data_IF_673813905544
#
_entry.id   IF_673813905544
#
_cell.length_a   1.000
_cell.length_b   1.000
_cell.length_c   1.000
_cell.angle_alpha   90.00
_cell.angle_beta   90.00
_cell.angle_gamma   90.00
#
_symmetry.space_group_name_H-M   'P 1'
#
loop_
_entity.id
_entity.type
_entity.pdbx_description
1 polymer ?
#
# COMPACT_ATOMS: atom_id res chain seq x y z
N UNK A 1 -14.52 -9.80 44.59
CA UNK A 1 -13.00 -9.67 43.74
C UNK A 1 -12.76 -10.97 43.54
N UNK A 2 -12.12 -10.66 42.52
CA UNK A 2 -12.13 -10.14 41.12
C UNK A 2 -12.90 -10.54 40.03
N UNK A 3 -13.07 -9.49 39.14
CA UNK A 3 -13.25 -10.08 37.79
C UNK A 3 -12.03 -10.83 36.89
N UNK A 4 -11.96 -11.52 36.41
CA UNK A 4 -10.90 -12.14 35.11
C UNK A 4 -11.67 -11.51 33.87
N UNK A 5 -11.26 -10.78 33.18
CA UNK A 5 -11.98 -9.85 32.03
C UNK A 5 -10.51 -11.25 31.24
N UNK A 6 -10.89 -12.22 30.63
CA UNK A 6 -9.96 -12.63 29.41
C UNK A 6 -10.08 -12.09 28.35
N UNK A 7 -9.54 -11.14 28.11
CA UNK A 7 -9.09 -10.36 26.60
C UNK A 7 -8.90 -11.18 25.93
N UNK A 8 -9.32 -11.66 24.99
CA UNK A 8 -8.93 -12.22 23.45
C UNK A 8 -8.24 -11.14 22.75
N UNK A 9 -6.89 -11.46 22.70
CA UNK A 9 -5.84 -10.34 21.68
C UNK A 9 -6.21 -11.49 20.26
N UNK A 10 -6.89 -10.87 19.86
CA UNK A 10 -6.86 -10.77 18.05
C UNK A 10 -5.56 -11.03 17.73
N UNK A 11 -4.78 -12.11 17.27
CA UNK A 11 -3.24 -11.92 16.61
C UNK A 11 -3.75 -11.36 15.53
N UNK A 12 -3.37 -10.36 14.78
CA UNK A 12 -3.15 -10.47 13.66
C UNK A 12 -2.41 -11.50 12.67
N UNK A 13 -2.83 -12.46 12.40
CA UNK A 13 -2.87 -13.48 11.44
C UNK A 13 -2.28 -12.98 10.21
N UNK A 14 -1.07 -12.41 9.78
CA UNK A 14 -0.23 -12.18 8.07
C UNK A 14 -0.11 -13.43 8.11
N UNK A 15 -0.72 -14.25 7.70
CA UNK A 15 -0.19 -15.66 6.95
C UNK A 15 0.48 -15.34 6.13
N UNK A 16 1.99 -15.22 6.19
CA UNK A 16 2.52 -14.80 5.04
C UNK A 16 4.26 -14.85 5.36
N UNK A 17 4.88 -15.87 6.18
CA UNK A 17 6.15 -16.37 6.65
C UNK A 17 7.07 -17.28 5.35
N UNK A 18 7.46 -16.18 4.60
CA UNK A 18 8.56 -16.84 3.47
C UNK A 18 9.60 -17.45 4.30
N UNK A 19 9.64 -18.70 4.51
CA UNK A 19 10.73 -19.46 5.14
C UNK A 19 12.38 -18.67 4.29
N UNK A 20 13.16 -18.19 4.87
CA UNK A 20 14.94 -17.78 3.59
C UNK A 20 14.88 -19.02 3.96
N UNK A 21 16.25 -19.95 3.12
CA UNK A 21 16.94 -20.68 3.31
C UNK A 21 18.38 -19.79 3.40
N UNK A 22 18.98 -20.32 4.95
CA UNK A 22 20.42 -19.47 5.25
C UNK A 22 21.19 -20.11 3.96
N UNK A 23 21.57 -19.37 3.22
CA UNK A 23 23.05 -18.72 3.45
C UNK A 23 24.04 -17.84 2.75
N UNK A 24 24.79 -17.18 3.55
CA UNK A 24 26.24 -16.48 2.56
C UNK A 24 25.83 -14.80 3.05
N UNK A 25 26.28 -13.85 3.34
CA UNK A 25 26.46 -12.43 3.18
C UNK A 25 27.17 -11.51 1.89
N UNK A 26 26.41 -11.21 1.02
CA UNK A 26 27.09 -9.93 0.67
C UNK A 26 25.89 -9.35 -0.86
N UNK A 27 26.83 -8.06 -0.39
CA UNK A 27 25.68 -7.03 -2.00
C UNK A 27 23.97 -7.37 -2.21
N UNK A 28 23.68 -7.05 -2.51
CA UNK A 28 22.49 -7.19 -3.42
C UNK A 28 21.82 -8.50 -3.81
N UNK A 29 21.50 -8.99 -3.16
CA UNK A 29 20.81 -10.78 -3.03
C UNK A 29 19.76 -10.64 -4.55
N UNK A 30 20.06 -11.57 -5.48
CA UNK A 30 19.13 -12.12 -6.45
C UNK A 30 17.75 -12.74 -5.81
N UNK A 31 17.10 -11.19 -6.20
CA UNK A 31 15.67 -11.70 -5.11
C UNK A 31 14.90 -12.70 -6.29
N UNK A 32 15.53 -12.84 -7.50
CA UNK A 32 15.02 -14.02 -8.19
C UNK A 32 15.04 -15.67 -7.57
N UNK A 33 15.79 -15.53 -6.65
CA UNK A 33 16.19 -17.22 -5.59
C UNK A 33 15.50 -16.94 -4.67
N UNK A 34 14.62 -15.94 -4.00
CA UNK A 34 13.29 -16.45 -3.15
C UNK A 34 12.44 -16.68 -3.09
N UNK A 35 12.49 -18.08 -3.12
CA UNK A 35 11.30 -18.93 -2.90
C UNK A 35 10.02 -18.05 -2.18
N UNK A 36 8.86 -17.63 -2.96
CA UNK A 36 7.47 -17.44 -2.07
C UNK A 36 6.59 -18.36 -2.88
N UNK A 37 6.33 -19.55 -1.81
CA UNK A 37 4.94 -20.24 -2.03
C UNK A 37 3.90 -19.45 -2.71
N UNK A 38 3.08 -20.18 -4.06
CA UNK A 38 2.68 -19.42 -5.02
C UNK A 38 1.14 -19.40 -4.30
N UNK A 39 0.57 -19.64 -2.81
CA UNK A 39 -0.10 -19.57 -2.37
C UNK A 39 -0.30 -18.46 -1.37
N UNK A 40 1.32 -17.99 -1.36
CA UNK A 40 1.41 -16.42 -0.44
C UNK A 40 1.50 -15.26 -1.12
N UNK A 41 1.02 -15.40 -2.76
CA UNK A 41 0.55 -13.80 -3.54
C UNK A 41 -0.46 -13.65 -3.29
N UNK A 42 -0.49 -12.44 -2.86
CA UNK A 42 -2.01 -11.83 -2.96
C UNK A 42 -1.80 -10.59 -4.82
N UNK A 43 -2.89 -11.36 -5.06
CA UNK A 43 -3.17 -10.65 -6.42
C UNK A 43 -3.97 -8.92 -5.92
N UNK A 44 -3.82 -7.84 -6.97
CA UNK A 44 -4.00 -6.63 -7.12
C UNK A 44 -4.16 -6.25 -8.17
N UNK A 45 -4.77 -5.30 -8.65
CA UNK A 45 -4.85 -4.27 -9.44
C UNK A 45 -3.83 -2.81 -9.37
N UNK A 46 -3.38 -2.59 -10.49
CA UNK A 46 -2.63 -1.54 -10.30
C UNK A 46 -3.43 -0.17 -11.17
N UNK A 47 -2.68 0.81 -11.02
CA UNK A 47 -3.75 2.09 -11.16
C UNK A 47 -3.16 1.95 -13.24
N UNK A 48 -2.32 1.36 -13.29
CA UNK A 48 -2.59 1.17 -14.93
C UNK A 48 -3.59 0.15 -15.62
N UNK A 49 -4.26 -0.72 -15.01
CA UNK A 49 -5.26 -1.75 -15.16
C UNK A 49 -4.31 -2.75 -15.06
N UNK A 50 -3.56 -3.36 -14.82
CA UNK A 50 -2.86 -4.38 -14.78
C UNK A 50 -2.53 -5.14 -13.55
N UNK A 51 -2.79 -6.07 -13.45
CA UNK A 51 -3.11 -7.37 -12.45
C UNK A 51 -1.55 -7.86 -11.89
N UNK A 52 -1.48 -7.42 -10.50
CA UNK A 52 -0.26 -8.04 -10.18
C UNK A 52 -0.29 -8.86 -8.90
N UNK A 53 1.17 -9.44 -8.73
CA UNK A 53 1.23 -10.44 -7.08
C UNK A 53 1.82 -9.23 -6.44
N UNK A 54 1.54 -9.56 -4.85
CA UNK A 54 2.58 -8.90 -3.71
C UNK A 54 2.55 -10.08 -3.04
N UNK A 55 4.02 -10.55 -2.61
CA UNK A 55 4.34 -10.70 -1.42
C UNK A 55 5.53 -9.95 -0.15
N UNK A 56 5.40 -10.34 0.90
CA UNK A 56 5.54 -10.04 2.04
C UNK A 56 7.12 -10.44 2.58
N UNK A 57 8.20 -9.91 2.60
CA UNK A 57 9.13 -10.78 3.54
C UNK A 57 9.50 -9.91 4.65
N UNK A 58 9.29 -9.76 6.04
CA UNK A 58 9.40 -9.02 6.73
C UNK A 58 10.39 -9.24 7.47
N UNK A 59 11.05 -8.09 8.00
CA UNK A 59 12.66 -8.24 8.41
C UNK A 59 13.02 -8.58 9.98
N UNK A 60 11.82 -8.76 10.42
CA UNK A 60 11.92 -9.13 11.54
C UNK A 60 12.22 -11.01 11.73
N UNK A 61 13.46 -11.46 10.82
CA UNK A 61 15.05 -12.52 11.19
C UNK A 61 15.88 -12.63 12.39
N UNK A 62 15.20 -11.67 13.79
CA UNK A 62 16.34 -11.64 14.82
C UNK A 62 15.25 -11.97 15.85
N UNK A 63 15.95 -13.34 16.90
CA UNK A 63 15.85 -12.91 17.93
C UNK A 63 15.21 -12.43 18.88
N UNK A 64 15.69 -11.69 19.00
CA UNK A 64 15.82 -10.15 19.53
C UNK A 64 15.50 -8.80 18.91
N UNK A 65 14.35 -8.01 19.58
CA UNK A 65 14.00 -6.84 19.03
C UNK A 65 12.19 -6.88 18.42
N UNK A 66 11.76 -6.18 19.59
CA UNK A 66 9.87 -5.51 19.62
C UNK A 66 9.25 -6.28 19.27
N UNK A 67 8.10 -6.44 20.33
CA UNK A 67 6.66 -6.81 20.01
C UNK A 67 5.57 -5.81 18.55
N UNK A 68 6.09 -6.26 17.43
CA UNK A 68 5.12 -5.54 16.78
C UNK A 68 5.93 -4.28 16.15
N UNK A 69 6.16 -3.82 14.62
CA UNK A 69 6.99 -2.87 14.46
C UNK A 69 5.68 -1.30 14.95
N UNK A 70 6.40 -0.27 15.44
CA UNK A 70 5.33 0.87 15.73
C UNK A 70 5.00 1.80 14.13
N UNK A 71 4.07 2.51 14.38
CA UNK A 71 3.86 3.20 13.06
C UNK A 71 5.15 3.91 12.75
N UNK A 72 4.99 3.72 11.29
CA UNK A 72 6.36 4.48 10.48
C UNK A 72 7.22 3.66 10.33
N UNK A 73 7.43 2.86 11.21
CA UNK A 73 8.74 1.61 11.64
C UNK A 73 8.72 0.41 10.16
N UNK A 74 9.78 0.44 9.81
CA UNK A 74 10.33 -0.52 8.63
C UNK A 74 9.59 -1.89 9.36
N UNK A 75 8.89 -2.55 8.53
CA UNK A 75 8.25 -4.11 8.83
C UNK A 75 8.90 -4.47 8.07
N UNK A 76 9.67 -4.39 6.47
CA UNK A 76 9.99 -5.23 5.78
C UNK A 76 10.33 -4.94 4.55
N UNK A 77 10.26 -5.64 3.44
CA UNK A 77 9.97 -5.22 2.04
C UNK A 77 9.18 -5.93 0.99
N UNK A 78 8.34 -5.66 -0.18
CA UNK A 78 7.61 -6.16 -0.44
C UNK A 78 8.22 -7.04 -2.35
N UNK A 79 8.02 -7.78 -2.49
CA UNK A 79 7.78 -8.52 -3.85
C UNK A 79 6.49 -8.41 -4.28
N UNK A 80 6.52 -8.27 -5.77
CA UNK A 80 6.11 -8.00 -6.89
C UNK A 80 6.49 -8.96 -8.40
N UNK A 81 5.11 -9.37 -8.95
CA UNK A 81 5.29 -9.82 -9.76
C UNK A 81 4.04 -9.87 -10.72
N UNK A 82 4.41 -9.76 -12.22
CA UNK A 82 3.09 -9.85 -13.11
C UNK A 82 1.95 -10.91 -12.82
N UNK A 83 1.00 -10.56 -12.43
CA UNK A 83 0.12 -12.46 -12.66
C UNK A 83 0.63 -13.11 -13.62
N UNK A 84 1.11 -14.68 -13.10
CA UNK A 84 1.74 -15.51 -13.68
C UNK A 84 3.16 -15.24 -14.28
N UNK A 85 3.72 -14.37 -13.53
CA UNK A 85 5.51 -14.20 -14.01
C UNK A 85 5.88 -15.02 -13.11
N UNK A 86 7.17 -16.13 -13.56
CA UNK A 86 7.76 -16.60 -12.21
C UNK A 86 8.60 -16.25 -11.49
N UNK A 87 9.33 -15.31 -12.23
CA UNK A 87 10.60 -14.28 -11.07
C UNK A 87 10.01 -13.32 -11.04
N UNK A 88 9.78 -12.85 -9.28
CA UNK A 88 9.81 -11.76 -8.85
C UNK A 88 10.90 -10.67 -8.76
N UNK A 89 10.50 -9.40 -8.78
CA UNK A 89 11.09 -8.52 -8.10
C UNK A 89 10.95 -8.00 -7.00
N UNK A 90 12.03 -6.86 -6.62
CA UNK A 90 11.58 -5.80 -5.25
C UNK A 90 10.77 -5.21 -5.82
N UNK A 91 9.60 -4.94 -4.67
CA UNK A 91 8.28 -3.61 -5.14
C UNK A 91 9.16 -2.35 -3.68
N UNK A 92 9.64 -2.42 -2.97
CA UNK A 92 10.08 -1.84 -1.96
C UNK A 92 10.15 -1.79 -0.83
N UNK A 93 10.43 -1.42 0.09
CA UNK A 93 10.29 -1.69 1.76
C UNK A 93 8.94 -1.38 2.05
N UNK A 94 8.77 -1.88 3.13
CA UNK A 94 7.33 -1.52 3.67
C UNK A 94 7.11 -1.26 5.29
N UNK A 95 6.51 -0.22 5.37
CA UNK A 95 6.49 0.76 6.60
C UNK A 95 4.80 0.56 7.14
N UNK A 96 4.97 0.50 8.65
CA UNK A 96 3.77 0.06 9.59
C UNK A 96 2.74 1.42 9.58
N UNK A 97 1.77 1.10 9.24
CA UNK A 97 0.60 2.07 9.64
C UNK A 97 -0.56 1.46 10.33
N UNK A 98 -1.27 1.81 11.48
CA UNK A 98 -2.50 1.36 12.11
C UNK A 98 -2.16 -0.66 11.88
N UNK A 99 -3.43 -1.01 11.27
CA UNK A 99 -3.56 -2.36 10.87
C UNK A 99 -2.89 -2.86 9.50
N UNK A 100 -2.06 -1.75 8.65
CA UNK A 100 -1.69 -1.98 7.36
C UNK A 100 -0.25 -1.49 7.53
N UNK A 101 -0.01 -2.17 6.30
CA UNK A 101 1.61 -1.41 5.82
C UNK A 101 1.06 -0.49 4.81
N UNK A 102 1.95 0.35 3.81
CA UNK A 102 2.29 1.07 3.19
C UNK A 102 3.50 1.59 2.64
N UNK A 103 3.68 1.95 1.40
CA UNK A 103 4.84 2.14 0.88
C UNK A 103 4.86 3.23 -0.33
N UNK A 104 5.88 3.91 -0.40
CA UNK A 104 6.02 5.29 -0.98
C UNK A 104 7.13 5.10 -2.40
N UNK A 105 6.43 5.87 -3.35
CA UNK A 105 7.29 5.54 -4.45
C UNK A 105 7.38 6.90 -5.30
N UNK A 106 8.70 7.07 -6.09
CA UNK A 106 8.50 8.43 -6.98
C UNK A 106 7.63 7.96 -8.11
N UNK A 107 6.34 8.27 -8.78
CA UNK A 107 5.84 7.81 -9.69
C UNK A 107 6.34 7.83 -11.38
N UNK A 108 7.16 8.78 -11.54
CA UNK A 108 8.29 8.76 -12.73
C UNK A 108 9.51 8.10 -12.71
N UNK A 109 10.35 8.12 -12.02
CA UNK A 109 11.22 7.06 -12.24
C UNK A 109 11.13 5.64 -11.09
N UNK A 110 9.77 5.26 -10.45
CA UNK A 110 10.08 4.33 -9.57
C UNK A 110 10.62 4.33 -8.37
N UNK A 111 11.06 4.73 -7.98
CA UNK A 111 12.40 5.41 -7.07
C UNK A 111 11.41 5.17 -5.82
N UNK A 112 12.18 4.23 -4.86
CA UNK A 112 11.94 4.13 -3.50
C UNK A 112 12.14 5.25 -2.87
N UNK A 113 11.10 5.86 -1.81
CA UNK A 113 11.03 7.04 -0.74
C UNK A 113 11.47 6.28 0.72
N UNK A 114 12.88 6.06 1.12
CA UNK A 114 12.71 5.55 2.24
C UNK A 114 13.04 7.16 3.25
N UNK A 115 11.99 6.47 3.75
CA UNK A 115 11.46 7.67 5.20
C UNK A 115 12.44 7.78 6.05
N UNK A 116 13.29 7.46 6.65
CA UNK A 116 14.27 7.35 7.45
C UNK A 116 15.46 8.20 7.01
N UNK A 117 15.45 8.41 5.50
CA UNK A 117 16.48 8.83 4.65
C UNK A 117 16.32 10.00 4.67
N UNK A 118 17.03 11.25 4.92
CA UNK A 118 16.86 12.84 4.61
C UNK A 118 17.09 13.67 3.31
N UNK A 119 18.11 12.53 2.05
CA UNK A 119 17.50 13.01 0.94
C UNK A 119 16.70 12.49 0.94
N UNK A 120 16.00 11.08 0.50
CA UNK A 120 14.72 10.53 0.33
C UNK A 120 13.74 11.48 1.14
N UNK A 121 13.48 11.87 2.32
CA UNK A 121 12.38 12.82 2.69
C UNK A 121 12.70 14.39 1.41
N UNK A 122 13.88 14.86 1.40
CA UNK A 122 13.58 15.66 0.49
C UNK A 122 13.44 15.86 -1.31
N UNK A 123 13.35 14.27 -1.84
CA UNK A 123 13.01 14.22 -2.82
C UNK A 123 11.80 14.16 -3.03
N UNK A 124 10.56 13.64 -1.72
CA UNK A 124 9.36 13.62 -1.38
C UNK A 124 9.02 14.87 -1.41
N UNK A 125 9.74 15.64 -0.90
CA UNK A 125 8.56 17.25 -0.71
C UNK A 125 9.10 17.69 -2.05
N UNK A 126 10.33 16.90 -2.70
CA UNK A 126 10.35 17.84 -4.32
C UNK A 126 9.24 16.76 -5.36
N UNK A 127 8.76 15.96 -5.24
CA UNK A 127 7.78 15.35 -6.04
C UNK A 127 6.50 15.73 -6.12
N UNK A 128 6.52 16.21 -7.51
CA UNK A 128 5.37 16.02 -8.46
C UNK A 128 4.10 14.58 -8.88
N UNK A 129 4.68 13.90 -8.73
CA UNK A 129 4.10 12.23 -8.79
C UNK A 129 4.34 11.53 -7.77
N UNK A 130 3.52 11.48 -6.61
CA UNK A 130 3.90 10.44 -5.42
C UNK A 130 2.77 9.06 -6.05
N UNK A 131 3.15 7.84 -5.76
CA UNK A 131 2.74 6.69 -5.85
C UNK A 131 3.13 6.06 -4.91
N UNK A 132 2.12 5.71 -3.71
CA UNK A 132 1.12 5.21 -2.95
C UNK A 132 0.85 3.70 -3.03
N UNK A 133 1.43 2.68 -2.07
CA UNK A 133 0.44 1.86 -1.86
C UNK A 133 0.36 1.50 -0.31
N UNK A 134 -0.64 0.66 0.08
CA UNK A 134 -1.53 0.22 1.20
C UNK A 134 -1.94 -1.41 0.84
N UNK A 135 -1.48 -2.14 2.11
CA UNK A 135 -1.60 -3.27 2.15
C UNK A 135 -2.21 -3.60 3.40
N UNK A 136 -3.44 -4.26 3.39
CA UNK A 136 -4.02 -4.71 4.46
C UNK A 136 -4.58 -6.31 4.47
N UNK A 137 -5.00 -6.78 5.56
CA UNK A 137 -5.83 -7.91 5.89
C UNK A 137 -6.87 -7.99 4.35
N UNK A 138 -7.23 -7.29 4.29
CA UNK A 138 -8.66 -6.98 3.64
C UNK A 138 -8.50 -6.07 1.64
N UNK A 139 -7.97 -5.25 2.05
CA UNK A 139 -7.31 -4.60 1.48
C UNK A 139 -6.09 -4.32 0.57
N UNK A 140 -5.58 -3.96 -0.98
CA UNK A 140 -4.64 -3.48 -1.44
C UNK A 140 -5.10 -2.27 -2.03
N UNK A 141 -4.18 -1.18 -1.17
CA UNK A 141 -4.33 0.12 -2.89
C UNK A 141 -3.54 0.21 -3.52
N UNK A 142 -3.50 0.58 -4.32
CA UNK A 142 -2.84 1.79 -5.28
C UNK A 142 -2.86 2.90 -5.65
N UNK A 143 -2.17 4.32 -4.97
CA UNK A 143 -2.52 5.41 -5.80
C UNK A 143 -1.44 6.12 -5.90
N UNK A 144 -1.80 6.78 -7.24
CA UNK A 144 -0.86 7.99 -7.84
C UNK A 144 -1.25 9.61 -7.80
N UNK A 145 -0.80 10.12 -6.64
CA UNK A 145 -0.90 11.64 -6.26
C UNK A 145 -0.44 12.80 -7.70
N UNK A 146 -0.79 13.47 -7.96
CA UNK A 146 0.02 14.58 -9.01
C UNK A 146 -0.98 16.25 -9.29
N UNK A 147 -0.12 16.79 -8.83
CA UNK A 147 -0.18 18.11 -8.75
C UNK A 147 0.90 18.96 -10.13
N UNK A 148 0.67 19.99 -10.80
CA UNK A 148 1.02 20.88 -11.50
C UNK A 148 2.17 21.15 -10.96
N UNK A 149 2.54 21.61 -9.59
CA UNK A 149 3.92 21.78 -9.09
C UNK A 149 4.41 20.56 -7.95
N UNK A 150 4.67 20.45 -6.94
CA UNK A 150 5.01 19.26 -5.84
C UNK A 150 3.36 19.59 -5.37
N UNK A 151 3.57 18.25 -5.31
CA UNK A 151 1.99 17.22 -4.56
C UNK A 151 2.05 18.21 -3.19
N UNK A 152 2.89 18.30 -2.29
CA UNK A 152 3.18 18.18 -0.74
C UNK A 152 2.47 19.80 -0.64
N UNK A 153 3.06 20.87 -1.88
CA UNK A 153 3.09 22.40 -1.60
C UNK A 153 1.87 22.19 -2.27
N UNK A 154 1.61 21.77 -3.09
CA UNK A 154 -0.33 21.80 -3.91
C UNK A 154 -1.08 21.89 -2.81
N UNK A 155 -1.02 21.08 -2.06
CA UNK A 155 -2.32 20.05 -1.17
C UNK A 155 -2.01 21.26 0.05
N UNK A 156 -1.03 21.42 0.54
CA UNK A 156 -0.72 22.34 2.01
C UNK A 156 -1.03 24.02 1.91
N UNK A 157 -0.96 24.10 0.58
CA UNK A 157 -1.44 25.25 0.10
C UNK A 157 -3.04 25.75 -0.33
N UNK A 158 -3.92 24.48 -0.24
CA UNK A 158 -5.76 23.90 -0.21
C UNK A 158 -5.57 24.42 -1.97
N UNK A 159 -4.21 24.20 -3.07
CA UNK A 159 -4.32 23.69 -4.80
C UNK A 159 -5.34 21.91 -4.32
N UNK A 160 -5.17 21.81 -5.84
CA UNK A 160 -6.29 20.89 -6.20
C UNK A 160 -4.33 19.93 -6.32
N UNK A 161 -4.98 18.38 -6.24
CA UNK A 161 -4.18 17.33 -6.14
C UNK A 161 -4.50 16.18 -6.92
N UNK A 162 -4.68 15.81 -8.34
CA UNK A 162 -5.28 14.89 -9.19
C UNK A 162 -4.61 13.51 -7.92
N UNK A 163 -5.67 12.94 -8.04
CA UNK A 163 -5.66 11.33 -7.40
C UNK A 163 -5.81 10.40 -8.42
N UNK A 164 -5.43 9.24 -8.79
CA UNK A 164 -5.86 7.74 -9.79
C UNK A 164 -5.44 7.03 -8.60
N UNK A 165 -6.80 6.36 -8.64
CA UNK A 165 -6.15 4.84 -7.80
C UNK A 165 -6.86 3.58 -8.31
N UNK A 166 -5.92 2.47 -7.94
CA UNK A 166 -7.08 1.10 -7.63
C UNK A 166 -6.70 0.48 -6.76
N UNK A 167 -8.49 -0.13 -5.98
CA UNK A 167 -8.36 -0.31 -4.47
C UNK A 167 -8.85 -1.81 -4.49
N UNK A 168 -8.26 -2.93 -4.82
CA UNK A 168 -8.30 -4.38 -4.55
C UNK A 168 -8.55 -4.69 -2.88
N UNK A 169 -10.20 -5.34 -2.89
CA UNK A 169 -10.95 -5.52 -1.55
C UNK A 169 -10.94 -7.19 -1.75
N UNK A 170 -10.70 -8.07 -0.61
CA UNK A 170 -10.64 -9.27 -0.44
C UNK A 170 -11.60 -10.22 0.31
N UNK A 171 -12.87 -10.58 -0.06
CA UNK A 171 -13.73 -11.43 0.94
C UNK A 171 -13.02 -12.00 1.79
N UNK A 172 -13.36 -12.15 3.43
CA UNK A 172 -13.06 -12.77 4.20
C UNK A 172 -12.76 -14.63 4.11
N UNK A 173 -13.81 -14.86 3.10
CA UNK A 173 -13.54 -16.28 2.31
C UNK A 173 -12.83 -16.64 1.43
N UNK A 174 -12.13 -15.59 1.08
CA UNK A 174 -11.43 -15.60 0.29
C UNK A 174 -9.97 -15.46 0.91
N UNK A 175 -9.53 -16.87 1.39
CA UNK A 175 -8.21 -16.87 2.58
C UNK A 175 -7.01 -16.60 1.71
N UNK A 176 -7.19 -17.32 0.19
CA UNK A 176 -5.66 -17.04 -0.81
C UNK A 176 -5.84 -15.88 -1.53
N UNK A 177 -6.25 -14.87 -1.08
CA UNK A 177 -7.21 -13.63 -2.04
C UNK A 177 -6.41 -13.65 -3.46
N UNK A 178 -7.26 -15.09 -4.23
CA UNK A 178 -6.70 -14.77 -5.42
C UNK A 178 -7.82 -14.31 -6.21
N UNK A 179 -9.20 -13.49 -5.71
CA UNK A 179 -10.10 -13.06 -6.47
C UNK A 179 -10.24 -11.94 -5.31
N UNK A 180 -10.87 -10.71 -6.25
CA UNK A 180 -11.15 -9.71 -5.41
C UNK A 180 -11.79 -8.48 -6.34
N UNK A 181 -12.83 -7.90 -5.85
CA UNK A 181 -13.11 -6.47 -6.24
C UNK A 181 -12.61 -5.60 -6.13
N UNK A 182 -11.81 -4.66 -7.82
CA UNK A 182 -10.99 -3.89 -7.39
C UNK A 182 -12.61 -2.23 -8.36
N UNK A 183 -12.24 -1.31 -7.09
CA UNK A 183 -12.38 -0.01 -6.65
C UNK A 183 -11.55 0.67 -7.83
N UNK A 184 -11.47 1.21 -9.17
CA UNK A 184 -11.00 2.48 -9.58
C UNK A 184 -11.23 3.73 -9.49
N UNK A 185 -10.66 4.54 -8.97
CA UNK A 185 -11.30 5.68 -8.81
C UNK A 185 -10.23 7.03 -9.40
N UNK A 186 -10.85 8.08 -9.62
CA UNK A 186 -10.28 9.60 -10.08
C UNK A 186 -11.08 10.67 -9.24
N UNK A 187 -9.70 11.14 -8.73
CA UNK A 187 -10.37 12.64 -7.96
C UNK A 187 -9.80 13.72 -8.22
N UNK A 188 -10.10 14.71 -6.94
CA UNK A 188 -9.38 15.62 -7.10
C UNK A 188 -9.32 15.96 -5.50
N UNK A 189 -8.08 16.34 -4.80
CA UNK A 189 -8.30 16.41 -3.52
C UNK A 189 -7.43 17.88 -2.91
N UNK A 190 -8.23 18.44 -2.18
CA UNK A 190 -7.82 19.83 -1.77
C UNK A 190 -7.88 19.73 -0.12
N UNK A 191 -6.70 20.14 0.55
CA UNK A 191 -6.77 20.39 1.95
C UNK A 191 -8.05 21.63 2.37
N UNK A 192 -8.76 22.50 1.53
CA UNK A 192 -9.35 23.60 1.88
C UNK A 192 -11.13 23.41 1.49
N UNK A 193 -11.34 22.54 0.57
CA UNK A 193 -12.30 22.21 -0.40
C UNK A 193 -12.72 20.76 -0.29
N UNK A 194 -12.25 19.88 0.07
CA UNK A 194 -11.92 18.05 0.43
C UNK A 194 -11.95 17.76 -0.75
N UNK A 195 -12.58 16.31 -0.92
CA UNK A 195 -12.43 15.60 -2.39
C UNK A 195 -13.67 15.83 -2.96
N UNK A 196 -13.48 15.77 -4.85
CA UNK A 196 -14.46 15.94 -5.86
C UNK A 196 -13.92 14.88 -6.70
N UNK A 197 -14.90 13.76 -6.25
CA UNK A 197 -14.93 12.56 -7.47
C UNK A 197 -15.20 12.71 -9.04
N UNK A 198 -14.36 12.50 -9.84
CA UNK A 198 -14.37 12.84 -11.15
C UNK A 198 -15.00 11.68 -11.90
N UNK A 199 -14.08 10.24 -11.34
CA UNK A 199 -14.72 9.16 -12.08
C UNK A 199 -14.34 7.96 -11.82
N UNK A 200 -15.30 6.87 -11.40
CA UNK A 200 -15.07 5.21 -10.59
C UNK A 200 -15.42 4.58 -11.47
N UNK A 201 -15.05 3.41 -11.48
CA UNK A 201 -15.37 2.36 -11.95
C UNK A 201 -15.23 0.80 -11.18
N UNK A 202 -15.62 -0.16 -10.98
CA UNK A 202 -15.78 -1.41 -10.34
C UNK A 202 -15.27 -2.65 -11.51
N UNK A 203 -14.23 -3.28 -11.05
CA UNK A 203 -13.99 -4.37 -11.72
C UNK A 203 -13.96 -5.74 -10.98
N UNK A 204 -14.69 -6.50 -11.16
CA UNK A 204 -14.61 -7.98 -10.80
C UNK A 204 -13.59 -8.95 -11.18
N UNK A 205 -13.06 -9.48 -10.67
CA UNK A 205 -12.25 -10.84 -10.66
C UNK A 205 -12.34 -12.00 -9.91
N UNK A 206 -13.69 -12.77 -10.38
CA UNK A 206 -13.99 -13.82 -9.89
C UNK A 206 -13.41 -14.94 -10.33
N UNK A 207 -12.61 -15.39 -11.40
CA UNK A 207 -11.75 -16.64 -11.44
C UNK A 207 -10.54 -15.61 -12.03
N UNK A 208 -9.36 -16.72 -12.36
CA UNK A 208 -7.92 -16.18 -12.39
C UNK A 208 -8.09 -15.43 -14.11
N UNK A 209 -8.94 -15.65 -14.87
CA UNK A 209 -9.19 -15.54 -16.12
C UNK A 209 -9.96 -14.20 -16.12
N UNK A 210 -11.09 -14.27 -15.20
CA UNK A 210 -12.21 -13.67 -15.74
C UNK A 210 -12.20 -12.31 -14.97
N UNK A 211 -12.23 -11.35 -15.66
CA UNK A 211 -13.03 -10.39 -16.10
C UNK A 211 -14.42 -10.13 -15.93
N UNK A 212 -14.82 -9.84 -14.94
CA UNK A 212 -16.02 -9.79 -15.28
C UNK A 212 -16.33 -7.72 -14.83
N UNK A 213 -16.99 -6.99 -15.56
CA UNK A 213 -17.44 -5.54 -15.15
C UNK A 213 -18.57 -5.83 -14.61
N UNK A 214 -18.52 -5.51 -13.09
CA UNK A 214 -19.78 -5.28 -12.30
C UNK A 214 -20.65 -4.21 -12.88
N UNK A 215 -21.85 -4.65 -13.84
CA UNK A 215 -22.55 -3.68 -14.34
C UNK A 215 -23.44 -2.63 -13.40
N UNK A 216 -23.22 -3.47 -12.02
CA UNK A 216 -24.54 -2.80 -11.08
C UNK A 216 -23.96 -2.16 -9.82
N UNK A 217 -24.06 -0.29 -9.96
CA UNK A 217 -23.70 -0.06 -8.57
C UNK A 217 -24.75 0.21 -7.65
N UNK A 218 -24.19 -0.93 -6.44
CA UNK A 218 -24.81 -1.07 -5.20
C UNK A 218 -24.24 -0.19 -4.25
N UNK A 219 -24.98 -0.43 -3.10
CA UNK A 219 -24.85 0.39 -1.83
C UNK A 219 -23.49 -0.05 -1.38
N UNK A 220 -23.04 -1.13 -1.31
CA UNK A 220 -21.91 -1.57 -0.80
C UNK A 220 -20.49 -0.86 -1.99
N UNK A 221 -21.03 -0.80 -3.39
CA UNK A 221 -20.02 0.29 -3.99
C UNK A 221 -19.76 1.43 -3.56
N UNK A 222 -20.88 2.02 -3.18
CA UNK A 222 -20.70 3.74 -3.24
C UNK A 222 -19.93 3.85 -1.89
N UNK A 223 -20.00 2.85 -0.96
CA UNK A 223 -19.70 2.96 0.22
C UNK A 223 -17.75 2.91 0.40
N UNK A 224 -17.20 2.02 -0.35
CA UNK A 224 -16.08 1.70 -1.06
C UNK A 224 -15.47 2.63 -1.19
N UNK A 225 -16.28 3.69 -2.19
CA UNK A 225 -15.88 4.68 -2.84
C UNK A 225 -15.44 6.28 -2.04
N UNK A 226 -17.13 6.07 -1.07
CA UNK A 226 -17.00 7.35 0.28
C UNK A 226 -15.68 6.78 0.92
N UNK A 227 -15.47 5.86 1.38
CA UNK A 227 -14.47 5.15 2.46
C UNK A 227 -13.14 5.90 2.06
N UNK A 228 -12.83 5.15 0.41
CA UNK A 228 -11.48 6.15 -0.36
C UNK A 228 -11.15 7.48 -0.14
N UNK A 229 -12.48 7.95 -0.45
CA UNK A 229 -12.51 9.19 -0.76
C UNK A 229 -11.84 9.94 0.44
N UNK A 230 -12.56 9.77 1.64
CA UNK A 230 -12.17 10.07 2.85
C UNK A 230 -10.94 9.87 3.19
N UNK A 231 -10.14 8.49 2.96
CA UNK A 231 -9.03 8.10 3.09
C UNK A 231 -7.42 8.98 2.77
N UNK A 232 -8.00 9.44 1.52
CA UNK A 232 -7.25 10.34 0.76
C UNK A 232 -6.72 11.54 0.92
N UNK A 233 -7.76 12.57 1.81
CA UNK A 233 -6.97 13.19 2.49
C UNK A 233 -6.19 13.29 3.95
N UNK A 234 -6.31 12.63 4.48
CA UNK A 234 -5.60 11.73 5.73
C UNK A 234 -4.20 11.36 5.61
N UNK A 235 -4.12 10.71 4.43
CA UNK A 235 -3.20 9.37 3.60
C UNK A 235 -2.16 11.33 3.28
N UNK A 236 -2.83 11.83 2.46
CA UNK A 236 -2.02 13.28 1.51
C UNK A 236 -1.36 13.88 2.94
N UNK A 237 -2.36 14.27 3.99
CA UNK A 237 -1.44 14.95 5.30
C UNK A 237 -0.18 13.92 5.66
N UNK A 238 -0.66 12.86 5.66
CA UNK A 238 0.69 11.65 6.41
C UNK A 238 1.86 11.73 5.68
N UNK A 239 1.99 11.80 4.35
CA UNK A 239 2.82 11.67 3.30
C UNK A 239 3.54 13.33 3.31
N UNK A 240 2.99 13.93 3.53
CA UNK A 240 3.50 15.29 3.50
C UNK A 240 3.94 15.83 4.92
N UNK A 241 3.86 14.97 6.14
CA UNK A 241 3.87 15.12 6.81
C UNK A 241 5.46 14.26 7.51
N UNK A 242 5.87 13.18 6.58
CA UNK A 242 6.62 12.29 6.72
C UNK A 242 8.15 13.13 5.85
N UNK A 243 7.67 14.18 4.83
CA UNK A 243 8.47 15.11 4.23
C UNK A 243 8.67 16.35 5.13
N UNK A 244 7.67 16.64 5.86
CA UNK A 244 8.30 18.25 6.48
C UNK A 244 8.98 17.18 8.27
N UNK A 245 9.48 16.65 7.92
CA UNK A 245 10.26 16.10 9.65
C UNK A 245 11.77 16.85 9.15
N UNK A 246 11.68 18.18 9.80
CA UNK A 246 12.65 19.23 9.66
C UNK A 246 12.37 20.34 10.98
N UNK A 247 12.16 20.15 12.69
CA UNK A 247 11.77 21.47 13.43
C UNK A 247 11.95 21.05 14.85
N UNK A 248 12.20 19.79 15.44
CA UNK A 248 12.12 19.95 17.15
C UNK A 248 12.93 19.50 17.66
N UNK A 249 14.43 19.52 16.82
CA UNK A 249 15.37 19.86 17.73
C UNK A 249 16.18 21.35 17.36
N UNK A 250 16.11 22.23 18.24
CA UNK A 250 16.58 22.96 18.25
C UNK A 250 16.53 24.08 19.55
#
# INVERSE_FOLDING_TARGET
MKNLFLAAIAALAFYGCAGITSSANKAERDISNIGVPEDNWTRYLGTDGIVREVAFLTAFFSRDFRTQPEDGEAAGFALTKTDGARLPFRLGAVYKSGDSAFMLKDADTEAEFDLKDEASATRLRGARRIKFYEFSSNLTTVAVFEAPILVCEAFQKGGNVSVKSASSYYDTQNLEKRYFTAVITQAKISSKSGTLLLKSQIKNFTNLNGLQEAAEKTHKFEEKIQNELRGYELRLNQICAFGAKEREQK
#
